data_IF_533844066189
#
_entry.id   IF_533844066189
#
_cell.length_a   1.000
_cell.length_b   1.000
_cell.length_c   1.000
_cell.angle_alpha   90.00
_cell.angle_beta   90.00
_cell.angle_gamma   90.00
#
_symmetry.space_group_name_H-M   'P 1'
#
loop_
_entity.id
_entity.type
_entity.pdbx_description
1 polymer ?
#
# COMPACT_ATOMS: atom_id res chain seq x y z
N UNK A 1 -29.37 -33.94 -8.70
CA UNK A 1 -29.46 -32.64 -8.87
C UNK A 1 -28.53 -31.95 -7.86
N UNK A 2 -27.68 -30.91 -8.70
CA UNK A 2 -26.19 -30.72 -8.50
C UNK A 2 -27.03 -29.08 -7.98
N UNK A 3 -27.25 -28.63 -6.95
CA UNK A 3 -26.95 -27.61 -5.61
C UNK A 3 -25.15 -27.25 -6.20
N UNK A 4 -25.27 -26.47 -6.40
CA UNK A 4 -23.66 -25.58 -7.08
C UNK A 4 -23.77 -24.48 -5.41
N UNK A 5 -23.55 -24.98 -4.95
CA UNK A 5 -22.96 -23.46 -3.81
C UNK A 5 -22.07 -23.03 -4.46
N UNK A 6 -21.97 -21.92 -5.44
CA UNK A 6 -20.66 -20.87 -5.66
C UNK A 6 -20.12 -20.95 -4.10
N UNK A 7 -18.79 -20.79 -4.23
CA UNK A 7 -17.67 -20.25 -2.97
C UNK A 7 -18.38 -18.66 -2.91
N UNK A 8 -18.55 -18.36 -2.03
CA UNK A 8 -19.09 -17.09 -1.19
C UNK A 8 -17.61 -16.39 -1.43
N UNK A 9 -17.01 -15.70 -2.68
CA UNK A 9 -16.29 -15.07 -2.85
C UNK A 9 -16.32 -13.40 -2.05
N UNK A 10 -16.54 -14.00 -0.60
CA UNK A 10 -16.18 -12.33 0.35
C UNK A 10 -14.91 -11.79 -0.53
N UNK A 11 -14.65 -11.71 -1.74
CA UNK A 11 -13.81 -10.65 -2.65
C UNK A 11 -13.94 -9.55 -2.38
N UNK A 12 -13.01 -9.01 -1.46
CA UNK A 12 -12.66 -7.72 -1.23
C UNK A 12 -14.01 -6.97 -0.50
N UNK A 13 -14.12 -7.01 0.61
CA UNK A 13 -14.82 -5.82 1.71
C UNK A 13 -14.42 -4.25 1.03
N UNK A 14 -15.36 -3.42 1.05
CA UNK A 14 -14.63 -2.12 0.17
C UNK A 14 -13.78 -1.82 1.34
N UNK A 15 -12.13 -1.86 1.27
CA UNK A 15 -11.52 -1.66 2.35
C UNK A 15 -11.58 0.26 2.16
N UNK A 16 -11.62 0.76 3.13
CA UNK A 16 -11.69 2.25 3.59
C UNK A 16 -10.98 2.86 3.24
N UNK A 17 -10.92 3.61 2.86
CA UNK A 17 -9.71 4.77 1.87
C UNK A 17 -8.73 4.52 2.55
N UNK A 18 -8.45 4.63 4.19
CA UNK A 18 -7.06 5.08 4.85
C UNK A 18 -6.46 3.40 4.90
N UNK A 19 -7.16 2.43 4.14
CA UNK A 19 -6.53 1.07 4.21
C UNK A 19 -6.44 0.64 2.63
N UNK A 20 -6.85 1.24 1.63
CA UNK A 20 -6.09 1.33 0.58
C UNK A 20 -4.99 2.09 0.03
N UNK A 21 -5.02 3.30 1.10
CA UNK A 21 -3.72 4.29 1.07
C UNK A 21 -2.29 3.60 1.19
N UNK A 22 -2.27 3.02 2.79
CA UNK A 22 -1.61 2.22 3.26
C UNK A 22 -1.22 0.82 2.00
N UNK A 23 -2.01 0.07 1.48
CA UNK A 23 -1.55 -0.71 0.61
C UNK A 23 -0.78 -0.23 -0.69
N UNK A 24 -1.39 1.02 -0.93
CA UNK A 24 -0.10 1.71 -1.82
C UNK A 24 0.52 2.56 -1.37
N UNK A 25 0.89 2.72 -0.66
CA UNK A 25 2.02 3.18 -0.13
C UNK A 25 3.38 1.96 0.21
N UNK A 26 2.72 0.38 0.49
CA UNK A 26 3.24 -0.64 0.41
C UNK A 26 4.44 -1.05 -1.03
N UNK A 27 3.27 -0.72 -1.88
CA UNK A 27 3.50 -1.48 -3.08
C UNK A 27 4.28 -0.88 -3.81
N UNK A 28 4.31 1.13 -3.28
CA UNK A 28 5.04 1.90 -3.87
C UNK A 28 6.43 1.39 -3.43
N UNK A 29 6.72 1.09 -2.00
CA UNK A 29 7.87 1.04 -1.33
C UNK A 29 8.86 -0.24 -1.87
N UNK A 30 8.17 -1.37 -2.40
CA UNK A 30 8.19 -2.81 -3.16
C UNK A 30 8.32 -2.33 -4.41
N UNK A 31 7.85 -1.47 -5.24
CA UNK A 31 8.37 -1.11 -6.69
C UNK A 31 9.34 0.19 -6.57
N UNK A 32 9.88 0.56 -5.46
CA UNK A 32 10.81 1.38 -5.94
C UNK A 32 12.18 0.35 -5.04
N UNK A 33 12.19 -0.83 -4.71
CA UNK A 33 12.86 -1.45 -4.13
C UNK A 33 13.21 -2.45 -5.49
N UNK A 34 12.48 -3.24 -6.15
CA UNK A 34 12.63 -3.45 -6.95
C UNK A 34 13.53 -2.76 -8.13
N UNK A 35 12.83 -1.48 -8.53
CA UNK A 35 13.43 -0.26 -9.52
C UNK A 35 13.51 0.85 -8.76
N UNK A 36 14.87 0.93 -8.36
CA UNK A 36 15.52 2.20 -7.60
C UNK A 36 15.80 3.23 -8.77
N UNK A 37 15.29 3.11 -9.91
CA UNK A 37 15.68 4.16 -11.06
C UNK A 37 14.09 4.72 -11.37
N UNK A 38 13.08 4.32 -11.08
CA UNK A 38 11.18 4.97 -10.75
C UNK A 38 11.42 5.97 -9.45
N UNK A 39 11.27 7.09 -9.95
CA UNK A 39 10.73 8.04 -8.87
C UNK A 39 9.50 7.93 -8.41
N UNK A 40 9.49 7.59 -6.57
CA UNK A 40 8.24 7.96 -5.79
C UNK A 40 7.75 8.42 -6.17
N UNK A 41 7.53 9.87 -6.52
CA UNK A 41 6.94 11.11 -7.05
C UNK A 41 5.31 10.26 -8.04
N UNK A 42 6.15 9.98 -9.21
CA UNK A 42 6.20 9.00 -10.25
C UNK A 42 4.62 8.06 -9.95
N UNK A 43 5.37 7.05 -9.53
CA UNK A 43 5.04 5.87 -9.12
C UNK A 43 3.69 6.03 -7.97
N UNK A 44 3.54 6.75 -6.87
CA UNK A 44 2.60 7.49 -6.22
C UNK A 44 1.41 8.32 -7.23
N UNK A 45 2.01 9.14 -8.33
CA UNK A 45 1.23 9.63 -9.07
C UNK A 45 0.53 8.59 -9.88
N UNK A 46 0.81 7.57 -10.52
CA UNK A 46 0.73 6.43 -11.48
C UNK A 46 -0.72 5.97 -10.62
N UNK A 47 -0.66 5.18 -9.20
CA UNK A 47 -1.22 4.49 -8.73
C UNK A 47 -2.29 5.33 -8.00
N UNK A 48 -2.44 6.62 -7.69
CA UNK A 48 -3.81 7.79 -7.58
C UNK A 48 -4.27 7.87 -8.35
N UNK A 49 -4.00 7.93 -9.99
CA UNK A 49 -4.73 7.84 -11.04
C UNK A 49 -5.46 6.85 -10.99
N UNK A 50 -4.62 5.58 -11.03
CA UNK A 50 -5.29 3.68 -11.66
C UNK A 50 -6.13 3.54 -10.25
N UNK A 51 -6.75 4.04 -8.76
CA UNK A 51 -7.40 3.77 -8.14
C UNK A 51 -8.49 5.17 -8.38
N UNK A 52 -8.39 6.12 -8.89
CA UNK A 52 -9.17 7.39 -8.86
C UNK A 52 -9.23 7.78 -7.55
N UNK A 53 -8.39 8.08 -6.85
CA UNK A 53 -8.16 8.70 -5.78
C UNK A 53 -8.31 9.69 -5.73
N UNK A 54 -9.01 10.86 -5.36
CA UNK A 54 -9.18 12.53 -5.21
C UNK A 54 -7.98 12.13 -3.87
N UNK A 55 -6.68 12.95 -3.92
CA UNK A 55 -6.05 13.45 -3.28
C UNK A 55 -5.70 15.13 -3.04
N UNK A 56 -6.01 15.55 -2.44
CA UNK A 56 -5.43 17.48 -1.62
C UNK A 56 -4.01 17.00 -2.18
N UNK A 57 -3.04 17.85 -2.26
CA UNK A 57 -1.80 18.27 -2.48
C UNK A 57 -1.16 18.12 -1.26
N UNK A 58 -2.12 18.32 -0.59
CA UNK A 58 -1.27 18.45 0.89
C UNK A 58 -1.26 17.07 1.32
N UNK A 59 -2.32 15.87 0.73
CA UNK A 59 -2.29 14.50 1.46
C UNK A 59 -1.24 13.70 0.34
N UNK A 60 -1.21 14.70 -0.84
CA UNK A 60 0.04 13.99 -1.74
C UNK A 60 1.41 14.08 -1.15
N UNK A 61 1.75 15.07 -1.30
CA UNK A 61 2.90 15.78 -0.44
C UNK A 61 3.36 15.14 0.85
N UNK A 62 2.24 14.71 1.90
CA UNK A 62 2.17 13.76 2.96
C UNK A 62 2.80 12.59 2.71
N UNK A 63 1.99 11.53 1.71
CA UNK A 63 2.22 10.24 1.22
C UNK A 63 3.50 10.45 0.44
N UNK A 64 4.51 11.17 0.21
CA UNK A 64 5.51 11.33 -0.74
C UNK A 64 6.29 11.41 0.37
N UNK A 65 6.31 12.38 1.44
CA UNK A 65 7.53 12.32 2.62
C UNK A 65 6.88 11.13 3.59
N UNK A 66 6.19 10.31 3.39
CA UNK A 66 6.21 9.12 4.09
C UNK A 66 7.13 7.78 3.16
N UNK A 67 7.00 7.75 2.26
CA UNK A 67 7.55 7.00 1.27
C UNK A 67 8.97 7.16 1.46
N UNK A 68 9.43 8.84 1.35
CA UNK A 68 11.21 8.84 1.55
C UNK A 68 11.54 8.92 2.70
N UNK A 69 10.75 9.15 3.89
CA UNK A 69 11.72 8.87 4.95
C UNK A 69 11.73 7.80 5.38
N UNK A 70 10.66 6.59 4.63
CA UNK A 70 11.16 5.31 4.84
C UNK A 70 10.54 4.53 6.04
N UNK A 71 9.57 5.51 6.40
CA UNK A 71 9.12 5.54 7.79
C UNK A 71 8.92 3.67 8.21
N UNK A 72 9.72 3.34 8.81
CA UNK A 72 10.09 2.11 9.84
C UNK A 72 9.45 2.13 10.28
N UNK A 73 7.97 1.62 10.49
CA UNK A 73 7.22 1.32 11.55
C UNK A 73 8.20 0.20 11.83
N UNK A 74 8.67 0.48 13.29
CA UNK A 74 9.47 -0.42 14.23
C UNK A 74 9.09 -1.66 13.93
N UNK A 75 9.70 -2.77 13.32
CA UNK A 75 9.68 -3.93 13.28
C UNK A 75 9.90 -4.26 14.95
N UNK A 76 9.08 -4.51 15.91
CA UNK A 76 9.82 -4.71 17.20
C UNK A 76 10.34 -5.87 16.92
N UNK A 77 12.00 -5.95 17.39
CA UNK A 77 12.66 -6.87 17.32
C UNK A 77 12.30 -8.20 17.90
N UNK A 78 11.50 -9.21 17.64
CA UNK A 78 11.59 -10.59 17.91
C UNK A 78 12.49 -10.62 18.55
N UNK A 79 13.71 -10.06 19.57
CA UNK A 79 14.64 -10.93 19.82
C UNK A 79 14.01 -12.15 20.57
N UNK A 80 14.70 -12.77 19.75
CA UNK A 80 14.06 -14.42 19.59
C UNK A 80 14.78 -14.25 20.94
N UNK A 81 14.68 -15.01 22.51
CA UNK A 81 15.40 -15.91 23.14
C UNK A 81 16.23 -16.88 22.83
N UNK A 82 17.64 -16.67 23.22
CA UNK A 82 18.69 -17.55 23.45
C UNK A 82 19.67 -16.74 24.04
N UNK A 83 20.42 -17.01 24.94
CA UNK A 83 20.43 -18.60 25.98
C UNK A 83 19.99 -18.48 27.52
#
# INVERSE_FOLDING_TARGET
MATQDEPMQAGSTEAEQPERIEGILVQIRNDLQARPGEGARRLLEQRVRDQKLDLSTEEFDALLARIDSGDEMVRPEETKRLD
#
